data_IF_320413313820
#
_entry.id   IF_320413313820
#
_cell.length_a   1.000
_cell.length_b   1.000
_cell.length_c   1.000
_cell.angle_alpha   90.00
_cell.angle_beta   90.00
_cell.angle_gamma   90.00
#
_symmetry.space_group_name_H-M   'P 1'
#
loop_
_entity.id
_entity.type
_entity.pdbx_description
1 polymer ?
#
# COMPACT_ATOMS: atom_id res chain seq x y z
N UNK A 1 -16.04 -12.00 -17.47
CA UNK A 1 -15.49 -12.78 -16.59
C UNK A 1 -16.44 -13.56 -15.36
N UNK A 2 -17.37 -12.92 -15.34
CA UNK A 2 -18.50 -13.55 -14.42
C UNK A 2 -18.82 -14.54 -15.31
N UNK A 3 -19.32 -14.71 -16.38
CA UNK A 3 -19.76 -15.42 -17.03
C UNK A 3 -18.45 -17.11 -17.42
N UNK A 4 -17.61 -16.37 -17.31
CA UNK A 4 -16.53 -17.57 -17.29
C UNK A 4 -16.46 -18.28 -16.41
N UNK A 5 -16.48 -17.83 -15.11
CA UNK A 5 -16.32 -18.38 -13.49
C UNK A 5 -17.54 -19.48 -13.55
N UNK A 6 -18.76 -18.58 -14.08
CA UNK A 6 -20.03 -19.44 -13.87
C UNK A 6 -19.79 -20.74 -14.78
N UNK A 7 -19.19 -20.52 -16.03
CA UNK A 7 -19.40 -21.79 -17.04
C UNK A 7 -18.22 -22.72 -16.61
N UNK A 8 -17.46 -22.23 -15.77
CA UNK A 8 -15.98 -23.20 -15.21
C UNK A 8 -16.32 -24.02 -13.96
N UNK A 9 -17.39 -23.40 -13.46
CA UNK A 9 -17.68 -23.59 -11.86
C UNK A 9 -17.29 -23.30 -10.78
N UNK A 10 -16.26 -22.03 -10.86
CA UNK A 10 -15.20 -21.35 -10.09
C UNK A 10 -16.26 -20.24 -9.22
N UNK A 11 -15.75 -20.02 -7.69
CA UNK A 11 -16.38 -19.15 -7.64
C UNK A 11 -15.71 -17.89 -7.72
N UNK A 12 -16.32 -16.74 -7.54
CA UNK A 12 -16.00 -15.28 -7.59
C UNK A 12 -16.23 -14.51 -6.63
N UNK A 13 -14.83 -13.85 -5.72
CA UNK A 13 -15.02 -12.68 -4.67
C UNK A 13 -14.83 -11.49 -4.98
N UNK A 14 -16.03 -10.84 -6.13
CA UNK A 14 -15.74 -9.21 -5.64
C UNK A 14 -15.12 -8.54 -4.34
N UNK A 15 -14.52 -8.03 -4.76
CA UNK A 15 -13.35 -7.56 -3.84
C UNK A 15 -12.88 -5.59 -4.49
N UNK A 16 -13.11 -4.60 -3.13
CA UNK A 16 -12.57 -3.45 -3.56
C UNK A 16 -11.01 -3.47 -4.04
N UNK A 17 -10.39 -2.78 -5.50
CA UNK A 17 -9.53 -2.64 -5.74
C UNK A 17 -8.79 -1.62 -5.18
N UNK A 18 -9.51 -0.62 -4.52
CA UNK A 18 -8.79 0.63 -4.24
C UNK A 18 -7.06 0.60 -3.59
N UNK A 19 -6.66 1.15 -4.01
CA UNK A 19 -4.72 1.69 -3.73
C UNK A 19 -4.12 -0.06 -3.99
N UNK A 20 -4.29 -1.39 -4.06
CA UNK A 20 -4.01 -2.71 -3.77
C UNK A 20 -2.62 -2.35 -4.64
N UNK A 21 -2.19 -1.75 -5.18
CA UNK A 21 -0.61 -1.71 -6.08
C UNK A 21 0.13 -0.89 -5.02
N UNK A 22 -0.28 0.19 -4.10
CA UNK A 22 0.31 1.27 -3.33
C UNK A 22 0.71 0.05 -2.21
N UNK A 23 -0.05 -0.47 -1.40
CA UNK A 23 -0.45 -1.11 -0.40
C UNK A 23 0.14 -2.70 -1.09
N UNK A 24 0.32 -3.28 -2.07
CA UNK A 24 1.20 -4.14 -1.96
C UNK A 24 2.96 -3.52 -2.03
N UNK A 25 2.91 -2.58 -2.58
CA UNK A 25 4.26 -2.05 -2.88
C UNK A 25 4.50 -1.76 -1.32
N UNK A 26 4.34 -1.23 -0.64
CA UNK A 26 4.60 -1.19 0.71
C UNK A 26 4.56 -2.06 1.69
N UNK A 27 3.77 -2.99 1.70
CA UNK A 27 3.66 -4.48 2.92
C UNK A 27 4.26 -5.45 2.06
N UNK A 28 4.24 -5.82 1.17
CA UNK A 28 4.48 -7.04 -0.12
C UNK A 28 5.41 -7.10 -0.44
N UNK A 29 5.90 -6.38 -1.24
CA UNK A 29 6.75 -6.04 -2.32
C UNK A 29 8.30 -6.46 -2.11
N UNK A 30 9.34 -6.12 -0.80
CA UNK A 30 9.92 -5.95 -0.55
C UNK A 30 10.55 -7.16 0.94
N UNK A 31 9.52 -7.99 1.40
CA UNK A 31 9.23 -8.62 2.40
C UNK A 31 9.05 -10.16 1.84
N UNK A 32 8.79 -10.18 0.99
CA UNK A 32 8.19 -11.42 -0.35
C UNK A 32 9.31 -11.20 -2.01
N UNK A 33 9.64 -10.14 -1.98
CA UNK A 33 10.73 -10.24 -3.20
C UNK A 33 9.45 -10.33 -4.05
N UNK A 34 8.17 -9.51 -4.16
CA UNK A 34 7.29 -9.94 -5.47
C UNK A 34 7.46 -8.70 -6.43
N UNK A 35 6.85 -8.95 -7.54
CA UNK A 35 6.48 -7.55 -8.92
C UNK A 35 5.96 -6.84 -7.77
N UNK A 36 5.60 -5.45 -8.58
CA UNK A 36 4.39 -4.53 -8.16
C UNK A 36 2.76 -5.20 -8.48
N UNK A 37 2.70 -5.79 -9.92
CA UNK A 37 2.02 -6.68 -9.83
C UNK A 37 1.52 -7.93 -9.23
N UNK A 38 2.49 -9.08 -8.62
CA UNK A 38 1.96 -9.60 -7.67
C UNK A 38 1.84 -9.64 -6.67
N UNK A 39 2.36 -8.07 -6.11
CA UNK A 39 2.35 -7.70 -4.63
C UNK A 39 0.62 -7.37 -4.62
N UNK A 40 0.42 -6.19 -5.42
CA UNK A 40 -1.29 -6.23 -5.75
C UNK A 40 -2.29 -7.21 -5.75
N UNK A 41 -1.83 -8.28 -7.17
CA UNK A 41 -2.68 -9.49 -6.55
C UNK A 41 -3.03 -10.23 -5.06
N UNK A 42 -2.09 -10.32 -4.31
CA UNK A 42 -1.98 -10.26 -2.87
C UNK A 42 -2.80 -9.64 -2.00
N UNK A 43 -2.82 -8.01 -2.33
CA UNK A 43 -3.27 -7.42 -1.91
C UNK A 43 -4.83 -7.94 -2.08
N UNK A 44 -5.35 -7.99 -3.15
CA UNK A 44 -6.88 -8.26 -3.43
C UNK A 44 -7.03 -9.49 -3.36
N UNK A 45 -6.26 -10.94 -3.01
CA UNK A 45 -6.47 -12.17 -2.82
C UNK A 45 -7.24 -11.82 -0.92
N UNK A 46 -5.62 -11.34 -0.08
CA UNK A 46 -6.21 -11.08 1.51
C UNK A 46 -7.59 -10.16 1.46
N UNK A 47 -8.22 -9.46 1.12
CA UNK A 47 -9.27 -8.77 0.97
C UNK A 47 -10.37 -10.09 0.90
N UNK A 48 -10.08 -10.52 -0.28
CA UNK A 48 -10.92 -11.43 -0.66
C UNK A 48 -11.09 -12.41 0.70
N UNK A 49 -9.93 -12.91 0.96
CA UNK A 49 -10.34 -13.79 2.79
C UNK A 49 -10.40 -13.28 3.71
N UNK A 50 -10.80 -11.70 3.62
CA UNK A 50 -11.29 -11.08 4.77
C UNK A 50 -9.96 -10.33 5.69
N UNK A 51 -8.95 -10.04 5.16
CA UNK A 51 -8.18 -9.26 5.73
C UNK A 51 -8.18 -7.96 5.35
N UNK A 52 -8.14 -7.26 6.62
CA UNK A 52 -7.78 -6.06 6.64
C UNK A 52 -6.51 -5.28 6.22
N UNK A 53 -6.46 -4.24 5.54
CA UNK A 53 -4.74 -3.87 5.13
C UNK A 53 -4.42 -2.66 5.70
N UNK A 54 -4.18 -2.66 7.27
CA UNK A 54 -3.84 -1.67 7.98
C UNK A 54 -2.38 -1.15 7.64
N UNK A 55 -2.29 -0.02 7.98
CA UNK A 55 -1.03 0.86 7.39
C UNK A 55 0.08 0.26 8.45
N UNK A 56 1.57 -0.16 8.23
CA UNK A 56 2.53 -0.44 8.97
C UNK A 56 2.95 0.62 9.93
N UNK A 57 3.50 -0.21 11.26
CA UNK A 57 3.65 0.72 12.80
C UNK A 57 4.99 1.63 11.86
N UNK A 58 6.02 1.30 11.28
CA UNK A 58 7.17 2.15 11.04
C UNK A 58 6.39 3.59 9.83
N UNK A 59 5.37 3.29 9.53
CA UNK A 59 4.63 4.35 8.67
C UNK A 59 3.54 4.94 9.65
N UNK A 60 3.01 4.57 10.67
CA UNK A 60 2.19 5.39 11.56
C UNK A 60 2.92 5.89 12.54
N UNK A 61 4.57 5.83 12.83
CA UNK A 61 5.42 6.53 13.67
C UNK A 61 5.94 7.82 13.22
N UNK A 62 5.81 7.68 11.08
CA UNK A 62 6.61 9.06 10.58
C UNK A 62 5.26 9.71 9.90
N UNK A 63 4.28 9.23 9.51
CA UNK A 63 3.27 10.03 8.96
C UNK A 63 2.24 10.82 9.75
N UNK A 64 2.01 9.61 10.57
CA UNK A 64 1.04 10.00 11.42
C UNK A 64 1.28 9.98 13.01
N UNK A 65 2.31 10.41 13.39
CA UNK A 65 3.04 10.69 14.58
C UNK A 65 2.00 11.04 15.94
N UNK A 66 1.17 12.29 15.12
CA UNK A 66 -0.08 13.04 16.08
C UNK A 66 -1.44 12.04 16.40
N UNK A 67 -1.55 11.22 15.19
CA UNK A 67 -2.81 10.24 15.32
C UNK A 67 -2.23 9.10 15.99
N UNK A 68 -1.11 8.82 16.06
CA UNK A 68 -0.70 7.47 17.00
C UNK A 68 -0.35 8.13 18.33
N UNK A 69 -0.18 9.40 18.80
CA UNK A 69 -0.29 9.22 19.88
C UNK A 69 -1.55 10.01 20.79
N UNK A 70 -2.51 9.98 20.13
CA UNK A 70 -4.32 10.68 20.34
C UNK A 70 -4.70 9.24 20.47
N UNK A 71 -4.17 7.78 20.09
CA UNK A 71 -4.58 6.41 20.38
C UNK A 71 -5.93 6.04 19.75
N UNK A 72 -5.89 7.30 18.35
CA UNK A 72 -7.27 7.08 17.34
C UNK A 72 -7.14 5.99 16.63
N UNK A 73 -8.23 5.04 16.58
CA UNK A 73 -8.05 3.88 16.09
C UNK A 73 -8.41 3.94 14.72
N UNK A 74 -7.25 3.71 13.61
CA UNK A 74 -7.48 3.89 12.11
C UNK A 74 -8.85 3.09 11.61
N UNK A 75 -9.65 3.27 11.76
CA UNK A 75 -11.16 2.92 11.37
C UNK A 75 -10.93 2.86 10.16
N UNK A 76 -11.00 4.50 9.14
CA UNK A 76 -11.17 4.18 7.83
C UNK A 76 -9.50 4.11 7.27
N UNK A 77 -9.26 3.33 6.76
CA UNK A 77 -8.64 2.29 6.27
C UNK A 77 -8.07 3.21 4.72
N UNK A 78 -9.48 3.52 3.50
CA UNK A 78 -9.44 4.35 2.68
C UNK A 78 -8.83 5.30 3.08
N UNK A 79 -9.08 6.66 3.91
CA UNK A 79 -8.94 8.04 4.25
C UNK A 79 -7.01 7.84 4.41
N UNK A 80 -6.93 6.57 4.93
CA UNK A 80 -5.15 6.53 5.58
C UNK A 80 -4.45 6.29 4.17
N UNK A 81 -4.87 5.49 3.54
CA UNK A 81 -3.95 4.73 2.08
C UNK A 81 -3.75 6.01 1.71
N UNK A 82 -5.13 6.76 1.27
CA UNK A 82 -5.01 8.05 0.37
C UNK A 82 -4.40 8.92 0.73
N UNK A 83 -3.94 9.27 2.06
CA UNK A 83 -2.69 10.21 2.87
C UNK A 83 -1.17 9.37 2.87
N UNK A 84 -1.14 8.14 2.60
CA UNK A 84 -0.12 7.67 2.03
C UNK A 84 0.45 8.17 0.87
N UNK A 85 -0.59 8.12 0.11
CA UNK A 85 -0.73 7.69 -1.39
C UNK A 85 0.16 9.60 -1.78
N UNK A 86 -0.94 10.56 -1.09
CA UNK A 86 -0.47 11.99 -1.51
C UNK A 86 1.45 12.15 -0.64
N UNK A 87 1.93 10.97 0.26
CA UNK A 87 2.89 11.41 0.96
C UNK A 87 4.12 11.14 0.27
N UNK A 88 3.94 9.74 -0.71
CA UNK A 88 4.94 9.23 -1.60
C UNK A 88 4.77 10.09 -2.89
N UNK A 89 4.04 10.79 -3.07
CA UNK A 89 3.81 11.33 -4.31
C UNK A 89 4.74 12.51 -4.57
N UNK A 90 4.31 13.32 -2.92
CA UNK A 90 5.17 14.55 -2.86
C UNK A 90 6.70 14.09 -2.86
N UNK A 91 6.89 12.75 -1.85
CA UNK A 91 8.44 12.74 -1.46
C UNK A 91 9.32 12.15 -2.81
N UNK A 92 8.31 11.45 -4.01
CA UNK A 92 8.81 11.18 -5.69
C UNK A 92 8.88 12.55 -6.32
N UNK A 93 8.66 13.58 -6.03
CA UNK A 93 8.53 14.98 -6.91
C UNK A 93 9.82 15.70 -5.96
N UNK A 94 9.99 15.59 -4.85
CA UNK A 94 11.17 16.36 -4.12
C UNK A 94 12.24 15.21 -4.53
N UNK A 95 12.72 13.79 -4.54
CA UNK A 95 13.28 12.95 -5.20
C UNK A 95 13.64 13.68 -6.66
N UNK A 96 12.72 13.65 -7.66
CA UNK A 96 13.00 14.14 -8.62
C UNK A 96 13.49 15.53 -9.08
N UNK A 97 12.95 16.65 -8.30
CA UNK A 97 14.08 17.84 -7.87
C UNK A 97 14.94 17.74 -7.61
N UNK A 98 15.61 17.20 -6.79
CA UNK A 98 16.82 16.52 -6.02
C UNK A 98 17.94 15.83 -7.08
N UNK A 99 17.10 15.93 -8.54
CA UNK A 99 17.66 14.10 -9.46
C UNK A 99 18.44 13.47 -8.66
N UNK A 100 17.77 12.67 -7.71
CA UNK A 100 17.82 11.18 -6.58
C UNK A 100 16.99 10.28 -7.53
N UNK A 101 17.73 9.04 -7.80
CA UNK A 101 16.80 7.90 -8.79
C UNK A 101 16.06 7.47 -7.93
N UNK A 102 15.06 7.33 -7.39
CA UNK A 102 13.88 7.00 -6.76
C UNK A 102 13.17 5.63 -7.60
N UNK A 103 13.94 5.35 -8.70
CA UNK A 103 13.06 3.89 -9.33
C UNK A 103 12.85 2.65 -8.54
N UNK A 104 13.90 2.60 -8.09
CA UNK A 104 14.25 1.38 -7.32
C UNK A 104 14.43 1.56 -6.02
N UNK A 105 13.79 2.24 -5.34
CA UNK A 105 13.47 2.63 -4.07
C UNK A 105 12.36 1.88 -3.39
N UNK A 106 12.23 1.33 -2.33
CA UNK A 106 11.46 0.51 -1.98
C UNK A 106 10.79 1.74 -0.59
N UNK A 107 9.86 1.10 -0.27
CA UNK A 107 9.18 2.04 1.45
C UNK A 107 9.96 2.78 2.09
N UNK A 108 11.17 1.80 2.75
CA UNK A 108 11.80 2.35 3.93
C UNK A 108 12.70 3.11 3.54
N UNK A 109 13.09 3.00 1.88
CA UNK A 109 14.37 4.23 1.09
C UNK A 109 13.44 5.29 1.26
N UNK A 110 12.50 5.83 0.96
CA UNK A 110 11.94 6.64 0.84
C UNK A 110 11.11 6.90 2.69
N UNK A 111 10.71 6.44 3.45
CA UNK A 111 11.11 6.90 4.74
C UNK A 111 12.40 7.22 5.26
N UNK A 112 13.10 6.84 4.71
CA UNK A 112 15.04 6.87 5.61
C UNK A 112 15.03 8.90 4.43
N UNK A 113 14.46 8.54 3.01
CA UNK A 113 14.93 9.82 2.29
C UNK A 113 14.03 10.81 3.08
N UNK A 114 12.59 10.90 3.70
CA UNK A 114 12.27 11.59 4.55
C UNK A 114 12.56 12.37 5.42
N UNK A 115 13.56 11.64 6.09
CA UNK A 115 14.05 11.48 7.37
C UNK A 115 15.44 12.75 7.04
N UNK A 116 15.82 12.97 5.92
CA UNK A 116 17.33 13.39 5.17
C UNK A 116 16.48 14.99 4.73
#
# INVERSE_FOLDING_TARGET
>A
MISKCIKEGISLAQVPAYYSSLIGRVKYQKPYGLSVHQSAALVLARRAMGYDEKIPKQMMLVLFAKEAKKGHQVSDLFKYWKKVQAWITALKEKAYQNREPYKHWYMDDFIEYAAS
#
